data_IF_036850450449
#
_entry.id   IF_036850450449
#
_cell.length_a   1.000
_cell.length_b   1.000
_cell.length_c   1.000
_cell.angle_alpha   90.00
_cell.angle_beta   90.00
_cell.angle_gamma   90.00
#
_symmetry.space_group_name_H-M   'P 1'
#
loop_
_entity.id
_entity.type
_entity.pdbx_description
1 polymer ?
#
# COMPACT_ATOMS: atom_id res chain seq x y z
N UNK A 1 -3.54 -81.01 -94.74
CA UNK A 1 -3.95 -79.90 -94.59
C UNK A 1 -4.66 -80.24 -93.12
N UNK A 2 -4.24 -81.10 -92.17
CA UNK A 2 -3.11 -80.27 -91.10
C UNK A 2 -3.97 -79.63 -89.90
N UNK A 3 -4.15 -79.88 -88.85
CA UNK A 3 -4.66 -79.88 -87.89
C UNK A 3 -5.38 -78.64 -87.12
N UNK A 4 -6.85 -78.71 -86.36
CA UNK A 4 -6.97 -77.95 -85.63
C UNK A 4 -8.72 -78.21 -85.12
N UNK A 5 -8.50 -79.31 -84.48
CA UNK A 5 -9.91 -80.02 -83.91
C UNK A 5 -9.83 -80.52 -82.29
N UNK A 6 -8.79 -79.10 -81.72
CA UNK A 6 -8.60 -79.53 -80.38
C UNK A 6 -8.93 -77.94 -79.41
N UNK A 7 -9.93 -77.46 -79.95
CA UNK A 7 -10.17 -76.37 -78.95
C UNK A 7 -11.33 -76.70 -77.88
N UNK A 8 -11.01 -76.77 -76.94
CA UNK A 8 -12.08 -77.54 -75.65
C UNK A 8 -11.94 -76.29 -74.74
N UNK A 9 -13.88 -75.59 -74.85
CA UNK A 9 -13.54 -74.26 -74.00
C UNK A 9 -13.57 -74.83 -72.43
N UNK A 10 -13.62 -76.12 -72.05
CA UNK A 10 -14.01 -76.48 -70.58
C UNK A 10 -12.98 -76.74 -69.69
N UNK A 11 -11.28 -77.18 -70.38
CA UNK A 11 -10.21 -77.53 -70.00
C UNK A 11 -9.01 -76.68 -70.69
N UNK A 12 -8.88 -75.56 -69.86
CA UNK A 12 -7.70 -75.07 -69.88
C UNK A 12 -6.32 -75.55 -70.54
N UNK A 13 -6.05 -74.92 -71.21
CA UNK A 13 -4.45 -75.19 -71.92
C UNK A 13 -3.87 -75.48 -70.79
N UNK A 14 -2.72 -76.37 -70.34
CA UNK A 14 -1.92 -76.66 -68.99
C UNK A 14 -1.01 -75.49 -68.87
N UNK A 15 -0.43 -74.90 -70.31
CA UNK A 15 0.21 -74.04 -70.75
C UNK A 15 -0.16 -72.42 -69.80
N UNK A 16 -1.41 -71.86 -70.18
CA UNK A 16 -2.46 -71.11 -69.40
C UNK A 16 -2.25 -70.91 -68.15
N UNK A 17 -3.04 -72.34 -67.38
CA UNK A 17 -2.87 -72.54 -65.77
C UNK A 17 -1.75 -72.73 -65.52
N UNK A 18 -0.11 -73.09 -66.12
CA UNK A 18 1.19 -72.78 -65.55
C UNK A 18 1.51 -70.97 -65.16
N UNK A 19 0.93 -70.51 -66.92
CA UNK A 19 1.75 -69.06 -66.79
C UNK A 19 1.02 -67.86 -65.67
N UNK A 20 -0.64 -68.11 -65.44
CA UNK A 20 -1.36 -67.60 -64.67
C UNK A 20 -1.51 -68.06 -63.49
N UNK A 21 -1.21 -69.04 -63.06
CA UNK A 21 -0.52 -69.58 -61.40
C UNK A 21 0.91 -68.90 -61.09
N UNK A 22 1.68 -68.49 -62.01
CA UNK A 22 3.28 -67.95 -61.89
C UNK A 22 2.80 -66.66 -61.69
N UNK A 23 1.87 -65.88 -62.67
CA UNK A 23 1.27 -64.55 -62.65
C UNK A 23 0.57 -64.09 -61.78
N UNK A 24 0.15 -64.97 -61.16
CA UNK A 24 -0.60 -64.85 -59.27
C UNK A 24 -0.05 -64.86 -58.69
N UNK A 25 1.39 -65.83 -58.45
CA UNK A 25 2.01 -66.04 -57.42
C UNK A 25 3.15 -64.85 -57.20
N UNK A 26 3.74 -64.16 -58.22
CA UNK A 26 4.17 -63.30 -58.60
C UNK A 26 3.65 -61.87 -58.09
N UNK A 27 2.37 -61.50 -58.78
CA UNK A 27 1.41 -60.50 -58.04
C UNK A 27 1.19 -60.73 -56.12
N UNK A 28 1.08 -61.73 -56.06
CA UNK A 28 0.80 -62.13 -54.41
C UNK A 28 2.28 -61.55 -53.73
N UNK A 29 2.88 -62.41 -54.09
CA UNK A 29 4.38 -61.87 -53.31
C UNK A 29 4.58 -60.16 -53.66
N UNK A 30 4.49 -59.29 -54.77
CA UNK A 30 4.40 -58.05 -55.22
C UNK A 30 3.93 -57.26 -54.22
N UNK A 31 2.16 -57.46 -53.90
CA UNK A 31 1.14 -57.11 -52.93
C UNK A 31 1.53 -57.29 -51.53
N UNK A 32 2.03 -58.72 -51.46
CA UNK A 32 2.27 -58.85 -49.75
C UNK A 32 3.39 -58.12 -49.00
N UNK A 33 4.71 -58.13 -50.03
CA UNK A 33 5.79 -56.96 -49.21
C UNK A 33 5.00 -55.90 -49.75
N UNK A 34 4.76 -54.97 -50.73
CA UNK A 34 4.62 -53.79 -51.01
C UNK A 34 3.25 -53.33 -50.59
N UNK A 35 2.30 -54.00 -50.22
CA UNK A 35 0.86 -53.31 -49.60
C UNK A 35 0.90 -53.25 -47.81
N UNK A 36 1.50 -54.13 -47.70
CA UNK A 36 1.64 -54.21 -46.21
C UNK A 36 2.33 -53.39 -45.05
N UNK A 37 3.50 -52.69 -45.90
CA UNK A 37 4.00 -51.84 -45.06
C UNK A 37 3.82 -50.83 -44.99
N UNK A 38 3.28 -50.35 -45.72
CA UNK A 38 2.41 -48.90 -45.66
C UNK A 38 1.26 -48.14 -45.09
N UNK A 39 0.36 -49.72 -45.21
CA UNK A 39 -0.25 -49.86 -44.03
C UNK A 39 -0.41 -49.82 -42.86
N UNK A 40 0.97 -50.98 -42.23
CA UNK A 40 1.48 -51.27 -41.43
C UNK A 40 1.99 -49.79 -40.39
N UNK A 41 2.67 -49.20 -41.38
CA UNK A 41 3.31 -47.36 -41.24
C UNK A 41 2.04 -46.73 -40.87
N UNK A 42 1.06 -46.63 -41.63
CA UNK A 42 -0.29 -45.82 -41.37
C UNK A 42 -0.75 -45.90 -40.09
N UNK A 43 -0.78 -46.95 -39.49
CA UNK A 43 -1.36 -47.83 -38.46
C UNK A 43 -0.84 -47.39 -37.18
N UNK A 44 0.71 -47.61 -37.58
CA UNK A 44 1.93 -47.14 -36.42
C UNK A 44 1.89 -45.48 -36.19
N UNK A 45 1.90 -44.88 -37.15
CA UNK A 45 1.92 -43.18 -37.32
C UNK A 45 0.32 -42.87 -36.58
N UNK A 46 -0.83 -43.39 -36.68
CA UNK A 46 -1.64 -43.41 -36.20
C UNK A 46 -1.89 -43.41 -34.37
N UNK A 47 -1.26 -44.21 -34.07
CA UNK A 47 -1.46 -45.07 -32.68
C UNK A 47 -0.27 -43.73 -31.96
N UNK A 48 0.50 -43.10 -32.70
CA UNK A 48 2.18 -42.70 -32.36
C UNK A 48 1.20 -41.35 -31.71
N UNK A 49 0.64 -40.99 -33.40
CA UNK A 49 -0.07 -39.21 -32.91
C UNK A 49 -1.11 -39.09 -32.17
N UNK A 50 -2.29 -40.66 -32.05
CA UNK A 50 -3.38 -40.57 -30.54
C UNK A 50 -2.25 -40.35 -29.43
N UNK A 51 -1.47 -41.53 -28.99
CA UNK A 51 -0.81 -41.35 -27.82
C UNK A 51 0.07 -40.02 -27.55
N UNK A 52 0.51 -39.48 -28.36
CA UNK A 52 0.98 -38.16 -27.91
C UNK A 52 0.03 -36.88 -28.15
N UNK A 53 -0.95 -36.64 -28.58
CA UNK A 53 -2.30 -36.02 -28.17
C UNK A 53 -2.61 -36.17 -26.68
N UNK A 54 -2.56 -37.16 -26.36
CA UNK A 54 -3.38 -38.17 -25.28
C UNK A 54 -2.45 -37.68 -24.12
N UNK A 55 -0.78 -37.83 -24.19
CA UNK A 55 0.35 -37.05 -23.44
C UNK A 55 0.29 -35.83 -23.10
N UNK A 56 0.04 -35.15 -24.31
CA UNK A 56 -0.08 -33.58 -24.65
C UNK A 56 -1.58 -33.07 -23.68
N UNK A 57 -2.39 -34.02 -23.51
CA UNK A 57 -3.64 -33.57 -22.65
C UNK A 57 -3.47 -33.71 -21.88
N UNK A 58 -3.11 -34.57 -21.07
CA UNK A 58 -2.71 -34.84 -19.74
C UNK A 58 -1.34 -33.82 -19.18
N UNK A 59 -0.67 -33.73 -20.02
CA UNK A 59 0.49 -33.01 -19.30
C UNK A 59 -0.43 -31.42 -19.17
N UNK A 60 -0.71 -31.15 -20.14
CA UNK A 60 -2.25 -29.69 -19.79
C UNK A 60 -2.66 -29.75 -18.97
N UNK A 61 -3.52 -30.79 -18.71
CA UNK A 61 -3.99 -30.56 -17.43
C UNK A 61 -3.78 -31.03 -15.79
N UNK A 62 -2.07 -31.30 -15.80
CA UNK A 62 -1.21 -31.78 -14.90
C UNK A 62 -0.91 -30.05 -14.60
N UNK A 63 -0.25 -29.37 -15.38
CA UNK A 63 -0.03 -27.84 -15.71
C UNK A 63 -1.16 -26.89 -15.16
N UNK A 64 -2.81 -27.02 -16.37
CA UNK A 64 -3.50 -26.40 -15.39
C UNK A 64 -4.00 -26.25 -14.12
N UNK A 65 -3.71 -27.82 -13.04
CA UNK A 65 -4.40 -28.01 -11.73
C UNK A 65 -3.36 -27.49 -10.76
N UNK A 66 -1.66 -27.27 -11.55
CA UNK A 66 -0.50 -26.86 -10.61
C UNK A 66 -1.29 -25.32 -10.89
N UNK A 67 -1.47 -25.23 -11.89
CA UNK A 67 -1.59 -23.37 -12.21
C UNK A 67 -2.22 -23.16 -11.46
N UNK A 68 -3.60 -23.66 -10.98
CA UNK A 68 -5.07 -23.03 -10.17
C UNK A 68 -4.75 -23.33 -8.82
N UNK A 69 -3.69 -24.50 -8.43
CA UNK A 69 -3.35 -24.70 -6.62
C UNK A 69 -2.62 -22.90 -7.13
N UNK A 70 -1.29 -22.73 -7.75
CA UNK A 70 -0.40 -21.58 -7.05
C UNK A 70 -1.16 -20.52 -7.24
N UNK A 71 -2.95 -20.03 -7.83
CA UNK A 71 -2.98 -18.63 -8.35
C UNK A 71 -4.04 -19.35 -6.81
N UNK A 72 -4.60 -20.21 -6.65
CA UNK A 72 -4.91 -20.64 -5.07
C UNK A 72 -4.29 -19.81 -4.12
N UNK A 73 -2.90 -20.57 -3.91
CA UNK A 73 -2.01 -20.11 -3.26
C UNK A 73 -1.61 -18.47 -3.18
N UNK A 74 -1.13 -17.84 -4.64
CA UNK A 74 -1.12 -16.44 -4.33
C UNK A 74 -2.40 -15.66 -3.80
N UNK A 75 -4.03 -15.92 -4.23
CA UNK A 75 -4.92 -15.29 -3.63
C UNK A 75 -4.65 -15.37 -1.73
N UNK A 76 -4.08 -16.13 -1.67
CA UNK A 76 -4.65 -17.27 -0.19
C UNK A 76 -3.10 -15.88 0.59
N UNK A 77 -2.18 -15.90 0.01
CA UNK A 77 -0.85 -14.83 0.28
C UNK A 77 -1.43 -13.50 0.36
N UNK A 78 -1.89 -12.94 -0.90
CA UNK A 78 -1.82 -11.61 -0.83
C UNK A 78 -3.80 -11.37 0.30
N UNK A 79 -4.60 -11.97 0.30
CA UNK A 79 -5.04 -11.61 1.64
C UNK A 79 -4.65 -11.53 2.61
N UNK A 80 -3.96 -12.54 3.31
CA UNK A 80 -2.79 -12.71 4.43
C UNK A 80 -2.16 -11.23 4.10
N UNK A 81 -1.72 -10.65 3.21
CA UNK A 81 -0.59 -9.53 3.45
C UNK A 81 -1.64 -8.40 3.19
N UNK A 82 -2.78 -8.53 2.45
CA UNK A 82 -3.83 -7.49 2.87
C UNK A 82 -4.46 -7.30 4.46
N UNK A 83 -4.47 -8.46 4.90
CA UNK A 83 -5.21 -8.57 6.72
C UNK A 83 -3.75 -7.53 6.94
N UNK A 84 -2.58 -7.86 7.09
CA UNK A 84 -1.84 -7.78 7.60
C UNK A 84 -1.26 -6.06 7.67
N UNK A 85 -1.61 -5.66 6.16
CA UNK A 85 -1.16 -4.28 6.10
C UNK A 85 -2.32 -3.34 6.65
N UNK A 86 -3.77 -3.75 6.55
CA UNK A 86 -4.92 -3.04 7.00
C UNK A 86 -4.71 -2.72 8.69
N UNK A 87 -4.16 -4.34 9.16
CA UNK A 87 -3.80 -4.24 10.47
C UNK A 87 -2.77 -3.11 11.23
N UNK A 88 -1.69 -3.03 10.37
CA UNK A 88 -0.74 -2.13 10.63
C UNK A 88 -1.20 -1.20 10.76
N UNK A 89 -2.00 -0.37 9.49
CA UNK A 89 -2.64 1.06 8.96
C UNK A 89 -3.66 1.39 10.24
N UNK A 90 -4.13 0.30 10.34
CA UNK A 90 -4.95 0.82 11.69
C UNK A 90 -4.16 1.45 13.24
N UNK A 91 -3.03 0.22 13.85
CA UNK A 91 -2.20 0.30 14.40
C UNK A 91 -1.90 1.55 14.65
N UNK A 92 -0.77 1.91 13.23
CA UNK A 92 -0.37 3.34 13.18
C UNK A 92 -1.20 4.65 12.84
N UNK A 93 -2.33 4.45 12.44
CA UNK A 93 -3.31 5.66 12.83
C UNK A 93 -3.68 5.52 14.48
N UNK A 94 -4.20 4.26 15.11
CA UNK A 94 -4.54 4.84 16.61
C UNK A 94 -3.22 5.06 16.70
N UNK A 95 -1.86 4.71 16.95
CA UNK A 95 -0.74 5.31 17.77
C UNK A 95 -0.80 6.91 17.10
N UNK A 96 -0.77 7.44 15.94
CA UNK A 96 -0.93 8.55 15.40
C UNK A 96 -1.92 9.92 16.23
N UNK A 97 -3.14 9.47 16.61
CA UNK A 97 -4.15 9.53 17.03
C UNK A 97 -3.82 9.77 18.49
N UNK A 98 -2.97 8.43 19.48
CA UNK A 98 -2.80 9.01 20.42
C UNK A 98 -1.30 10.36 20.72
N UNK A 99 -0.84 10.56 20.02
CA UNK A 99 -0.01 10.58 20.02
C UNK A 99 -0.17 12.53 19.72
N UNK A 100 -1.11 12.71 18.89
CA UNK A 100 -1.51 13.77 18.75
C UNK A 100 -2.26 14.37 19.88
N UNK A 101 -2.80 13.27 20.47
CA UNK A 101 -4.06 13.65 21.47
C UNK A 101 -2.74 14.57 22.58
N UNK A 102 -2.02 13.33 23.16
CA UNK A 102 -1.03 13.70 24.18
C UNK A 102 0.15 15.04 23.87
N UNK A 103 0.23 15.68 22.80
CA UNK A 103 0.37 16.60 22.10
C UNK A 103 -0.05 17.67 22.36
N UNK A 104 -1.03 17.80 22.19
CA UNK A 104 -2.17 18.85 22.42
C UNK A 104 -2.50 18.87 24.03
N UNK A 105 -2.40 17.85 24.81
CA UNK A 105 -2.60 18.12 25.78
C UNK A 105 -1.34 18.84 26.63
N UNK A 106 -0.81 18.77 25.91
CA UNK A 106 0.54 19.74 26.55
C UNK A 106 1.11 20.58 26.21
N UNK A 107 0.38 20.94 25.54
CA UNK A 107 0.45 22.33 24.43
C UNK A 107 -0.96 23.59 25.38
N UNK A 108 -1.65 22.69 25.86
CA UNK A 108 -3.12 23.30 26.47
C UNK A 108 -2.01 23.64 27.43
N UNK A 109 -1.85 22.87 27.91
CA UNK A 109 -1.24 22.59 29.64
C UNK A 109 -0.03 24.44 29.55
N UNK A 110 0.82 24.30 28.67
CA UNK A 110 1.79 25.15 28.93
C UNK A 110 0.90 26.69 27.84
N UNK A 111 -0.23 26.36 27.45
CA UNK A 111 -0.97 27.75 26.88
C UNK A 111 -1.63 28.06 28.43
N UNK A 112 -2.23 27.09 29.49
CA UNK A 112 -3.15 27.51 30.52
C UNK A 112 -1.88 27.83 31.62
N UNK A 113 -0.53 27.34 31.67
CA UNK A 113 0.53 27.96 32.51
C UNK A 113 1.04 29.52 32.36
N UNK A 114 1.11 29.35 30.96
CA UNK A 114 1.59 30.74 30.57
C UNK A 114 0.76 32.13 30.63
N UNK A 115 -0.39 31.59 30.66
CA UNK A 115 -1.77 32.65 30.40
C UNK A 115 -2.06 32.94 32.40
N UNK A 116 -1.10 32.04 32.72
CA UNK A 116 -1.49 32.27 34.97
C UNK A 116 -0.12 32.86 35.24
N UNK A 117 0.85 32.96 34.25
CA UNK A 117 2.08 33.84 34.57
C UNK A 117 1.96 35.24 34.05
N UNK A 118 0.96 35.51 32.61
CA UNK A 118 0.70 36.64 32.56
C UNK A 118 -0.11 37.20 33.17
N UNK A 119 -1.20 36.94 33.53
CA UNK A 119 -2.13 37.05 34.33
C UNK A 119 -1.98 37.24 35.66
N UNK A 120 -0.54 36.66 36.71
CA UNK A 120 -0.07 37.69 37.52
C UNK A 120 1.05 38.49 37.02
N UNK A 121 1.44 38.83 36.22
CA UNK A 121 2.56 39.63 35.99
C UNK A 121 1.28 40.82 35.71
N UNK A 122 0.30 40.99 35.00
CA UNK A 122 -0.37 42.08 34.91
C UNK A 122 -1.33 42.51 35.82
N UNK A 123 -1.40 41.28 36.89
CA UNK A 123 -2.26 41.62 38.41
C UNK A 123 -0.92 42.62 38.86
N UNK A 124 0.23 42.26 39.21
CA UNK A 124 1.37 43.09 39.90
C UNK A 124 1.32 44.53 39.17
N UNK A 125 1.56 44.67 37.55
CA UNK A 125 1.34 45.62 37.31
C UNK A 125 0.45 46.58 37.72
N UNK A 126 -0.95 46.11 37.37
CA UNK A 126 -2.14 46.64 37.94
C UNK A 126 -2.05 47.31 39.32
N UNK A 127 -1.58 46.42 40.29
CA UNK A 127 -1.04 46.95 41.49
C UNK A 127 -0.23 47.83 41.62
N UNK A 128 0.97 47.95 40.98
CA UNK A 128 1.62 49.07 41.26
C UNK A 128 1.35 50.25 40.40
N UNK A 129 0.35 50.46 39.40
CA UNK A 129 -0.09 51.35 38.72
C UNK A 129 -1.49 52.52 40.15
N UNK A 130 -2.13 51.77 40.47
CA UNK A 130 -2.86 52.05 41.49
C UNK A 130 -2.09 52.83 42.58
N UNK A 131 -1.15 52.24 42.94
CA UNK A 131 0.00 52.57 44.21
C UNK A 131 0.21 54.19 43.88
N UNK A 132 1.15 54.24 41.90
CA UNK A 132 1.17 55.35 41.92
C UNK A 132 0.33 56.87 41.50
N UNK A 133 -0.99 55.71 41.35
CA UNK A 133 -2.10 56.86 41.13
C UNK A 133 -2.51 57.54 42.18
N UNK A 134 -2.38 56.65 43.65
CA UNK A 134 -3.37 57.08 44.64
C UNK A 134 -1.51 57.65 44.86
N UNK A 135 -0.47 57.48 45.26
CA UNK A 135 0.61 58.33 45.34
C UNK A 135 0.82 59.94 44.88
N UNK A 136 -0.14 59.82 43.86
CA UNK A 136 -0.32 61.42 42.96
C UNK A 136 -1.53 61.97 44.04
N UNK A 137 -2.62 61.68 44.38
CA UNK A 137 -3.58 62.30 45.13
C UNK A 137 -2.99 62.52 46.15
N UNK A 138 -2.31 61.76 47.08
CA UNK A 138 -1.77 61.97 48.55
C UNK A 138 -1.00 63.31 48.42
N UNK A 139 -0.84 63.41 46.89
CA UNK A 139 0.86 64.37 46.88
C UNK A 139 -0.32 65.43 46.75
N UNK A 140 -1.23 65.86 45.25
CA UNK A 140 -2.04 66.48 45.42
C UNK A 140 -2.82 67.29 46.24
N UNK A 141 -3.26 66.61 47.57
CA UNK A 141 -3.95 66.98 48.50
C UNK A 141 -2.95 67.68 49.64
N UNK A 142 -1.71 67.18 50.22
CA UNK A 142 -0.73 67.11 50.42
C UNK A 142 -0.26 69.07 49.99
N UNK A 143 0.02 68.82 48.69
CA UNK A 143 -0.19 70.41 48.09
C UNK A 143 -1.02 71.34 48.48
N UNK A 144 -2.65 71.25 48.10
CA UNK A 144 -3.26 71.60 48.63
C UNK A 144 -4.07 72.35 50.07
N UNK A 145 -3.24 71.22 50.75
CA UNK A 145 -3.49 71.74 52.57
C UNK A 145 -2.61 72.50 52.62
N UNK A 146 -1.21 72.38 52.44
CA UNK A 146 0.17 73.09 52.50
C UNK A 146 -0.10 74.31 51.98
N UNK A 147 -0.81 74.89 50.77
CA UNK A 147 -1.44 76.24 50.38
C UNK A 147 -2.37 76.68 50.88
N UNK A 148 -3.04 76.33 51.55
CA UNK A 148 -4.22 76.89 52.49
C UNK A 148 -3.73 76.89 53.97
N UNK A 149 -2.40 76.08 54.46
CA UNK A 149 -1.93 76.55 55.78
C UNK A 149 -1.12 77.96 55.31
N UNK A 150 0.16 77.92 54.12
CA UNK A 150 0.91 79.11 54.15
C UNK A 150 0.07 79.86 53.37
N UNK A 151 -1.15 80.27 53.72
CA UNK A 151 -1.84 81.14 53.28
C UNK A 151 -2.00 82.76 54.07
N UNK A 152 -1.28 82.84 54.88
CA UNK A 152 -0.82 83.93 55.93
C UNK A 152 0.87 84.05 56.04
N UNK A 153 0.68 85.17 55.72
CA UNK A 153 2.48 86.01 55.64
C UNK A 153 3.29 85.35 56.77
N UNK A 154 2.90 85.23 57.98
CA UNK A 154 3.64 84.78 59.12
C UNK A 154 3.48 83.34 58.94
N UNK A 155 3.09 82.59 58.18
CA UNK A 155 3.37 81.07 58.41
C UNK A 155 4.14 80.91 56.93
N UNK A 156 4.30 81.77 56.30
CA UNK A 156 5.82 81.88 54.69
C UNK A 156 6.69 82.32 55.42
N UNK A 157 6.69 83.28 56.48
CA UNK A 157 7.98 83.87 56.94
C UNK A 157 8.58 82.46 57.90
N UNK A 158 8.03 82.42 58.42
CA UNK A 158 8.35 81.16 59.69
C UNK A 158 9.17 79.82 58.58
N UNK A 159 8.31 79.37 57.66
CA UNK A 159 8.83 78.30 56.69
C UNK A 159 10.12 78.34 55.99
N UNK A 160 10.26 80.09 55.68
CA UNK A 160 11.66 80.11 55.12
C UNK A 160 12.54 80.52 55.81
N UNK A 161 12.78 80.99 57.29
CA UNK A 161 13.24 80.82 58.28
C UNK A 161 13.88 78.98 58.66
N UNK A 162 12.83 78.61 58.80
CA UNK A 162 13.29 77.11 58.65
C UNK A 162 13.87 76.54 57.97
N UNK A 163 13.61 76.77 56.77
CA UNK A 163 14.75 76.10 55.79
C UNK A 163 15.77 76.73 55.96
N UNK A 164 15.79 78.16 55.94
CA UNK A 164 17.64 78.51 55.97
C UNK A 164 18.24 78.20 57.36
N UNK A 165 17.57 77.70 58.34
CA UNK A 165 17.64 76.77 59.29
C UNK A 165 18.63 75.45 59.09
N UNK A 166 18.20 75.07 58.15
CA UNK A 166 17.86 73.36 57.68
C UNK A 166 19.33 73.21 57.20
N UNK A 167 19.53 74.19 55.82
CA UNK A 167 20.37 74.60 55.06
C UNK A 167 21.50 75.13 55.88
N UNK A 168 21.67 75.66 56.83
CA UNK A 168 22.23 76.06 57.77
C UNK A 168 23.39 74.90 58.44
N UNK A 169 22.25 73.83 59.01
CA UNK A 169 23.00 72.72 59.97
C UNK A 169 23.64 71.21 59.08
N UNK A 170 23.48 71.52 57.55
CA UNK A 170 24.77 70.61 56.57
C UNK A 170 25.89 71.66 56.67
#
# INVERSE_FOLDING_TARGET
MFYLLDFNPILPDVGLLFWSTITFLLFWLIVGKFAFRPIAGALSQREHDIQDALDLAKQAREEMAALKSDNDRIIGEAREEQARILKEAKESGNKIIAESKDKARDEAHKIVTNARLEIDSQAKHAITEVKNQVGKMALDIAEQVLRKELSSDKAQQDYVDLLVKEIKLN
#
